data_IF_211281125133
#
_entry.id   IF_211281125133
#
_cell.length_a   1.000
_cell.length_b   1.000
_cell.length_c   1.000
_cell.angle_alpha   90.00
_cell.angle_beta   90.00
_cell.angle_gamma   90.00
#
_symmetry.space_group_name_H-M   'P 1'
#
loop_
_entity.id
_entity.type
_entity.pdbx_description
1 polymer ?
#
# COMPACT_ATOMS: atom_id res chain seq x y z
N UNK A 1 8.54 0.41 -7.56
CA UNK A 1 8.55 -1.05 -6.68
C UNK A 1 9.22 -1.29 -6.77
N UNK A 2 10.84 -1.49 -6.51
CA UNK A 2 12.04 -2.17 -6.64
C UNK A 2 12.60 -1.83 -5.25
N UNK A 3 12.62 -0.31 -4.92
CA UNK A 3 13.14 0.24 -3.75
C UNK A 3 12.14 -0.63 -2.86
N UNK A 4 11.10 -1.14 -2.66
CA UNK A 4 10.13 -2.06 -1.02
C UNK A 4 10.68 -3.08 -1.19
N UNK A 5 10.82 -3.94 -1.60
CA UNK A 5 11.34 -5.50 -1.65
C UNK A 5 12.89 -5.41 -1.23
N UNK A 6 13.63 -4.49 -1.49
CA UNK A 6 15.15 -5.16 -1.10
C UNK A 6 14.85 -4.45 0.26
N UNK A 7 14.48 -3.65 0.40
CA UNK A 7 14.03 -3.07 2.01
C UNK A 7 13.65 -4.00 3.10
N UNK A 8 13.12 -4.70 2.69
CA UNK A 8 12.64 -5.94 3.80
C UNK A 8 12.79 -7.24 3.44
N UNK A 9 12.95 -8.13 2.46
CA UNK A 9 13.29 -9.34 1.93
C UNK A 9 14.61 -9.79 2.28
N UNK A 10 15.43 -9.32 2.25
CA UNK A 10 16.80 -9.35 2.86
C UNK A 10 16.63 -10.19 4.52
N UNK A 11 16.02 -9.30 5.23
CA UNK A 11 15.68 -9.42 6.83
C UNK A 11 14.59 -10.91 6.70
N UNK A 12 13.91 -10.65 5.65
CA UNK A 12 12.73 -11.86 6.29
C UNK A 12 13.12 -12.95 5.68
N UNK A 13 14.24 -13.12 4.59
CA UNK A 13 14.86 -14.50 4.44
C UNK A 13 15.97 -15.06 5.41
N UNK A 14 16.68 -13.88 6.15
CA UNK A 14 17.42 -14.13 7.18
C UNK A 14 16.97 -14.85 8.32
N UNK A 15 15.48 -14.52 8.41
CA UNK A 15 14.56 -14.92 9.41
C UNK A 15 14.27 -16.07 9.51
N UNK A 16 13.94 -16.55 7.89
CA UNK A 16 13.76 -17.94 7.87
C UNK A 16 14.59 -19.23 7.62
N UNK A 17 16.04 -18.72 7.55
CA UNK A 17 17.43 -19.03 7.45
C UNK A 17 17.75 -19.63 8.82
N UNK A 18 17.21 -18.44 9.60
CA UNK A 18 17.32 -19.02 11.29
C UNK A 18 16.12 -20.47 11.82
N UNK A 19 15.28 -20.36 10.92
CA UNK A 19 14.31 -21.37 11.56
C UNK A 19 14.51 -22.93 10.67
N UNK A 20 15.20 -22.68 9.35
CA UNK A 20 14.87 -23.91 8.59
C UNK A 20 16.32 -24.73 8.76
N UNK A 21 17.29 -24.49 9.56
CA UNK A 21 18.54 -25.48 9.57
C UNK A 21 19.78 -25.10 8.50
N UNK A 22 20.50 -25.31 8.91
CA UNK A 22 22.15 -25.73 8.04
C UNK A 22 21.74 -26.92 6.48
N UNK A 23 20.74 -25.95 5.49
CA UNK A 23 20.84 -26.67 4.58
C UNK A 23 20.71 -26.18 2.70
N UNK A 24 20.49 -24.49 2.78
CA UNK A 24 20.33 -23.59 1.55
C UNK A 24 20.83 -22.24 1.90
N UNK A 25 21.62 -22.36 1.19
CA UNK A 25 22.83 -21.16 1.09
C UNK A 25 21.67 -19.80 0.20
N UNK A 26 21.50 -18.77 0.55
CA UNK A 26 20.48 -17.85 -0.19
C UNK A 26 21.17 -16.96 -0.23
N UNK A 27 21.90 -16.32 -1.02
CA UNK A 27 22.31 -15.03 -1.86
C UNK A 27 21.25 -13.92 -2.45
N UNK A 28 21.20 -12.53 -2.24
CA UNK A 28 20.61 -11.74 -2.74
C UNK A 28 21.47 -10.72 -3.47
N UNK A 29 21.21 -10.13 -4.58
CA UNK A 29 21.75 -9.88 -5.26
C UNK A 29 21.13 -8.46 -6.28
N UNK A 30 21.73 -7.50 -6.74
CA UNK A 30 20.92 -6.47 -7.40
C UNK A 30 20.06 -7.08 -8.36
N UNK A 31 19.06 -6.49 -8.98
CA UNK A 31 17.95 -6.06 -9.90
C UNK A 31 18.87 -6.18 -11.17
N UNK A 32 18.24 -7.30 -12.26
CA UNK A 32 19.05 -6.95 -13.39
C UNK A 32 18.61 -6.10 -14.46
N UNK A 33 19.21 -5.89 -15.17
CA UNK A 33 18.53 -4.89 -16.61
C UNK A 33 17.23 -5.14 -16.98
N UNK A 34 16.03 -3.95 -17.19
CA UNK A 34 15.27 -4.12 -17.28
C UNK A 34 14.97 -5.21 -18.55
N UNK A 35 15.80 -4.89 -19.12
CA UNK A 35 15.85 -5.65 -20.99
C UNK A 35 16.69 -7.03 -21.16
N UNK A 36 17.22 -7.80 -19.51
CA UNK A 36 17.52 -8.67 -19.91
C UNK A 36 16.75 -10.12 -20.34
N UNK A 37 16.93 -10.63 -21.21
CA UNK A 37 16.43 -12.32 -21.46
C UNK A 37 16.97 -12.99 -20.33
N UNK A 38 16.01 -13.62 -19.71
CA UNK A 38 15.96 -14.79 -19.10
C UNK A 38 17.34 -15.47 -18.45
N UNK A 39 18.14 -16.03 -19.56
CA UNK A 39 19.78 -16.76 -19.21
C UNK A 39 20.50 -15.76 -19.14
N UNK A 40 20.53 -14.21 -19.51
CA UNK A 40 21.70 -13.05 -19.46
C UNK A 40 21.14 -12.76 -17.79
N UNK A 41 19.52 -12.52 -17.57
CA UNK A 41 19.54 -11.86 -16.10
C UNK A 41 19.95 -13.34 -15.24
N UNK A 42 20.01 -14.40 -15.25
CA UNK A 42 20.66 -15.86 -14.42
C UNK A 42 21.90 -15.32 -14.26
N UNK A 43 22.60 -15.16 -15.37
CA UNK A 43 24.23 -15.05 -15.92
C UNK A 43 24.72 -13.76 -15.03
N UNK A 44 23.59 -12.78 -15.15
CA UNK A 44 23.80 -11.04 -14.48
C UNK A 44 23.61 -11.49 -12.97
N UNK A 45 22.45 -11.94 -12.66
CA UNK A 45 22.00 -12.25 -11.11
C UNK A 45 23.39 -13.18 -10.70
N UNK A 46 24.03 -14.02 -11.55
CA UNK A 46 25.38 -15.15 -10.79
C UNK A 46 26.47 -14.46 -10.40
N UNK A 47 26.48 -13.57 -11.50
CA UNK A 47 28.28 -12.93 -11.48
C UNK A 47 28.27 -11.55 -10.84
N UNK A 48 27.37 -10.82 -10.58
CA UNK A 48 26.91 -9.73 -9.68
C UNK A 48 27.68 -9.87 -7.80
N UNK A 49 27.96 -8.75 -7.78
CA UNK A 49 27.88 -8.61 -6.44
C UNK A 49 27.21 -9.29 -5.23
N UNK A 50 27.49 -10.34 -4.44
CA UNK A 50 25.85 -10.97 -3.65
C UNK A 50 26.19 -10.58 -2.26
N UNK A 51 25.56 -10.77 -1.02
CA UNK A 51 25.92 -10.75 -0.06
C UNK A 51 24.61 -12.07 0.86
N UNK A 52 25.45 -12.49 1.68
CA UNK A 52 24.38 -13.42 2.41
C UNK A 52 23.09 -13.41 2.90
N UNK A 53 22.15 -13.52 2.65
CA UNK A 53 21.14 -13.48 3.53
C UNK A 53 21.44 -13.07 4.91
N UNK A 54 22.20 -14.43 5.33
CA UNK A 54 22.05 -14.59 6.71
C UNK A 54 22.93 -13.91 7.89
N UNK A 55 24.04 -12.52 6.99
CA UNK A 55 24.16 -11.69 7.18
C UNK A 55 23.42 -9.85 7.52
N UNK A 56 22.33 -10.37 6.67
CA UNK A 56 21.26 -9.17 7.53
C UNK A 56 20.25 -9.41 8.63
N UNK A 57 20.10 -8.40 9.45
CA UNK A 57 19.91 -8.81 10.60
C UNK A 57 18.28 -9.25 10.10
N UNK A 58 17.56 -9.95 10.77
CA UNK A 58 16.23 -10.62 10.40
C UNK A 58 15.15 -9.49 10.90
N UNK A 59 13.92 -9.57 10.02
CA UNK A 59 13.56 -8.15 9.69
C UNK A 59 12.04 -8.40 10.48
N UNK A 60 11.64 -9.64 11.51
CA UNK A 60 10.65 -10.06 12.03
C UNK A 60 11.06 -9.78 13.31
N UNK A 61 10.10 -9.29 14.29
CA UNK A 61 10.53 -9.02 15.87
C UNK A 61 11.09 -7.53 16.62
N UNK A 62 11.09 -6.94 15.39
CA UNK A 62 11.67 -5.32 15.24
C UNK A 62 10.16 -4.54 16.50
N UNK A 63 10.91 -3.91 17.83
CA UNK A 63 10.00 -3.33 18.67
C UNK A 63 9.14 -2.81 17.94
N UNK A 64 9.32 -1.47 16.94
CA UNK A 64 8.22 -0.88 16.49
C UNK A 64 7.32 -1.48 15.54
N UNK A 65 7.18 -2.84 15.79
CA UNK A 65 5.92 -3.75 14.79
C UNK A 65 4.96 -4.26 15.68
N UNK A 66 5.16 -3.76 17.06
CA UNK A 66 4.52 -4.29 18.20
C UNK A 66 3.12 -3.30 18.39
N UNK A 67 2.94 -2.18 18.39
CA UNK A 67 2.15 -1.15 18.50
C UNK A 67 1.61 -0.74 17.20
N UNK A 68 0.16 -0.31 17.70
CA UNK A 68 -0.65 0.05 16.80
C UNK A 68 0.20 2.00 16.29
N UNK A 69 0.38 2.15 15.05
CA UNK A 69 0.25 3.75 14.91
C UNK A 69 -0.54 4.68 15.33
N UNK A 70 -0.23 6.01 16.05
CA UNK A 70 -1.43 6.86 16.17
C UNK A 70 -1.39 7.62 14.48
N UNK A 71 -2.73 7.92 14.21
CA UNK A 71 -3.35 8.50 12.93
C UNK A 71 -4.48 9.26 13.08
N UNK A 72 -5.09 10.17 12.56
CA UNK A 72 -6.25 11.04 12.55
C UNK A 72 -6.69 10.53 11.50
N UNK A 73 -6.34 9.90 10.31
CA UNK A 73 -7.12 9.66 9.09
C UNK A 73 -6.60 7.96 8.37
N UNK A 74 -7.70 7.45 8.43
CA UNK A 74 -7.15 5.92 7.17
C UNK A 74 -7.76 6.24 6.01
N UNK A 75 -6.68 5.96 5.07
CA UNK A 75 -7.31 6.33 4.24
C UNK A 75 -7.11 4.77 3.33
N UNK A 76 -8.12 4.00 2.63
CA UNK A 76 -7.85 2.92 2.08
C UNK A 76 -7.90 3.03 0.56
N UNK A 77 -6.71 2.35 -0.22
CA UNK A 77 -6.47 2.85 -1.75
C UNK A 77 -7.13 1.80 -1.96
N UNK A 78 -7.91 2.00 -3.52
CA UNK A 78 -8.29 0.46 -4.21
C UNK A 78 -7.65 0.35 -5.00
N UNK A 79 -6.58 -0.75 -5.05
CA UNK A 79 -5.84 -1.50 -5.95
C UNK A 79 -6.40 -2.56 -6.35
N UNK A 80 -7.62 -2.66 -6.13
CA UNK A 80 -8.16 -4.04 -7.29
C UNK A 80 -7.99 -3.63 -8.93
N UNK A 81 -8.37 -4.64 -9.71
CA UNK A 81 -7.77 -5.05 -10.56
C UNK A 81 -8.56 -3.41 -12.21
N UNK A 82 -9.85 -3.35 -11.61
CA UNK A 82 -10.57 -2.42 -12.07
C UNK A 82 -9.98 -1.14 -12.32
N UNK A 83 -9.90 -0.56 -10.81
CA UNK A 83 -9.37 0.51 -10.48
C UNK A 83 -7.88 0.66 -11.11
N UNK A 84 -6.71 -0.54 -11.27
CA UNK A 84 -5.66 -0.34 -11.89
C UNK A 84 -5.87 -0.21 -13.39
N UNK A 85 -6.85 -0.66 -13.80
CA UNK A 85 -7.01 -0.49 -14.79
C UNK A 85 -7.30 1.05 -15.44
N UNK A 86 -8.30 1.77 -14.20
CA UNK A 86 -8.48 2.80 -14.61
C UNK A 86 -7.14 3.54 -14.03
N UNK A 87 -6.27 3.60 -13.71
CA UNK A 87 -4.88 4.59 -13.45
C UNK A 87 -4.74 4.23 -12.26
N UNK A 88 -4.72 2.83 -11.47
CA UNK A 88 -4.72 3.31 -9.50
C UNK A 88 -3.42 2.40 -9.28
N UNK A 89 -2.49 2.29 -10.50
CA UNK A 89 -1.55 0.93 -10.13
C UNK A 89 -0.35 1.82 -9.35
N UNK A 90 -0.27 2.84 -9.30
CA UNK A 90 0.30 4.29 -8.94
C UNK A 90 0.32 5.06 -7.64
N UNK A 91 -1.43 4.88 -7.20
CA UNK A 91 -2.18 5.68 -6.53
C UNK A 91 -1.38 5.92 -5.24
N UNK A 92 -1.42 4.66 -4.56
CA UNK A 92 -0.93 5.23 -3.22
C UNK A 92 0.81 5.29 -3.04
N UNK A 93 1.25 5.09 -4.04
CA UNK A 93 2.36 5.90 -4.00
C UNK A 93 2.41 7.45 -4.04
N UNK A 94 1.83 7.81 -5.29
CA UNK A 94 1.36 9.05 -5.16
C UNK A 94 0.72 10.24 -4.15
N UNK A 95 -0.10 9.05 -3.35
CA UNK A 95 -0.65 9.96 -2.40
C UNK A 95 0.13 9.97 -1.40
N UNK A 96 1.43 8.71 -1.05
CA UNK A 96 1.95 8.82 0.38
C UNK A 96 2.99 9.95 -0.33
N UNK A 97 3.12 10.01 -1.49
CA UNK A 97 4.32 11.18 -1.38
C UNK A 97 3.77 12.29 -1.27
N UNK A 98 2.78 12.95 -1.60
CA UNK A 98 1.86 13.82 -1.47
C UNK A 98 1.23 14.31 -0.02
N UNK A 99 0.81 13.15 0.72
CA UNK A 99 0.89 13.15 2.19
C UNK A 99 2.11 13.65 2.70
N UNK A 100 3.53 13.26 2.44
CA UNK A 100 5.07 13.57 3.01
C UNK A 100 5.01 15.08 2.45
N UNK A 101 5.10 15.07 1.48
CA UNK A 101 4.88 16.90 1.05
C UNK A 101 4.01 17.81 1.54
N UNK A 102 2.85 17.37 2.15
CA UNK A 102 2.42 18.12 2.98
C UNK A 102 2.48 18.34 4.15
N UNK A 103 3.59 17.32 4.38
CA UNK A 103 3.27 17.34 6.05
C UNK A 103 2.82 16.54 7.06
N UNK A 104 1.46 15.92 6.33
CA UNK A 104 0.76 14.93 6.82
C UNK A 104 0.90 13.61 6.98
N UNK A 105 1.83 13.12 6.35
CA UNK A 105 2.51 11.30 6.67
C UNK A 105 2.05 10.72 7.92
N UNK A 106 2.67 11.54 8.94
CA UNK A 106 2.59 11.30 10.11
C UNK A 106 1.12 11.18 10.86
N UNK A 107 -0.09 11.77 10.36
CA UNK A 107 -1.46 12.10 10.41
C UNK A 107 -2.39 10.79 10.21
N UNK A 108 -1.97 10.69 8.71
CA UNK A 108 -2.50 9.34 7.76
C UNK A 108 -1.92 7.66 8.26
N UNK A 109 -2.93 7.16 7.75
CA UNK A 109 -2.42 5.34 7.76
C UNK A 109 -3.29 5.27 6.39
N UNK A 110 -1.87 4.58 5.70
CA UNK A 110 -2.33 4.39 3.94
C UNK A 110 -2.43 3.33 3.92
N UNK A 111 -3.25 2.63 3.78
CA UNK A 111 -3.85 1.33 3.54
C UNK A 111 -4.59 0.84 1.68
N UNK A 112 -3.18 0.15 1.03
CA UNK A 112 -3.49 0.01 -0.42
C UNK A 112 -4.62 -1.61 0.09
N UNK A 113 -5.34 -1.48 -0.67
CA UNK A 113 -6.74 -2.71 -0.43
C UNK A 113 -6.79 -3.20 -1.35
N UNK A 114 -8.06 -4.88 -1.82
CA UNK A 114 -8.28 -5.31 -3.18
C UNK A 114 -9.57 -4.11 -2.82
N UNK A 115 -10.49 -4.72 -4.15
CA UNK A 115 -11.44 -3.99 -4.75
C UNK A 115 -12.63 -3.62 -3.55
N UNK A 116 -12.81 -2.24 -3.03
CA UNK A 116 -13.76 -1.39 -1.98
C UNK A 116 -15.29 -1.19 -2.97
N UNK A 117 -15.32 -1.17 -4.31
CA UNK A 117 -16.42 -0.66 -4.67
C UNK A 117 -16.23 0.80 -4.65
N UNK A 118 -17.41 1.51 -5.80
CA UNK A 118 -18.11 1.20 -6.92
C UNK A 118 -16.90 1.56 -7.84
N UNK A 119 -16.50 0.13 -8.75
CA UNK A 119 -15.67 -0.18 -9.20
C UNK A 119 -16.23 0.85 -10.54
N UNK A 120 -17.10 1.74 -10.95
CA UNK A 120 -17.67 1.96 -12.59
C UNK A 120 -16.97 3.64 -12.25
N UNK A 121 -16.94 3.64 -10.83
CA UNK A 121 -16.63 5.54 -10.63
C UNK A 121 -14.83 5.33 -10.15
N UNK A 122 -14.27 4.26 -10.35
CA UNK A 122 -13.02 4.00 -10.09
C UNK A 122 -12.08 5.12 -10.80
N UNK A 123 -10.60 5.69 -10.40
CA UNK A 123 -9.74 4.67 -8.95
C UNK A 123 -10.35 5.46 -7.92
N UNK A 124 -10.69 4.95 -6.79
CA UNK A 124 -11.67 5.33 -5.51
C UNK A 124 -10.40 5.19 -4.10
N UNK A 125 -10.67 6.30 -3.45
CA UNK A 125 -10.31 5.86 -1.94
C UNK A 125 -11.19 6.53 -1.04
N UNK A 126 -11.52 5.74 0.27
CA UNK A 126 -12.00 6.39 1.23
C UNK A 126 -11.16 6.84 2.88
N UNK A 127 -12.10 7.41 3.31
CA UNK A 127 -11.09 8.24 4.16
C UNK A 127 -12.30 7.62 5.33
N UNK A 128 -11.53 7.18 6.67
CA UNK A 128 -12.17 7.22 7.88
C UNK A 128 -11.46 8.06 8.84
N UNK A 129 -12.22 8.67 10.06
CA UNK A 129 -13.86 7.76 10.25
C UNK A 129 -14.76 8.85 9.81
N UNK A 130 -14.57 9.80 8.67
CA UNK A 130 -15.23 10.30 7.97
C UNK A 130 -16.45 9.48 7.40
N UNK A 131 -15.71 8.59 6.66
CA UNK A 131 -16.56 7.96 5.88
C UNK A 131 -17.21 8.27 4.30
N UNK A 132 -16.42 9.32 4.10
CA UNK A 132 -16.09 9.90 2.72
C UNK A 132 -15.16 9.23 2.21
N UNK A 133 -16.44 8.79 0.38
CA UNK A 133 -15.42 8.11 -0.73
C UNK A 133 -15.28 9.20 -1.77
N UNK A 134 -13.87 8.92 -2.24
CA UNK A 134 -13.51 10.42 -3.53
C UNK A 134 -12.78 9.30 -4.59
N UNK A 135 -13.53 9.68 -5.80
CA UNK A 135 -12.84 9.22 -7.11
C UNK A 135 -11.77 10.48 -7.09
N UNK A 136 -10.61 9.68 -7.47
CA UNK A 136 -8.92 10.08 -7.74
C UNK A 136 -9.01 9.47 -8.91
N UNK A 137 -8.88 9.79 -10.13
CA UNK A 137 -9.13 10.12 -11.45
C UNK A 137 -7.41 10.44 -12.30
N UNK A 138 -7.21 11.70 -11.70
CA UNK A 138 -5.68 12.73 -12.14
C UNK A 138 -5.04 13.28 -10.90
N UNK A 139 -4.05 13.54 -10.81
CA UNK A 139 -2.82 14.17 -10.01
C UNK A 139 -3.41 15.56 -9.23
N UNK A 140 -4.66 15.97 -10.28
CA UNK A 140 -4.82 17.62 -9.45
C UNK A 140 -6.20 16.93 -8.42
N UNK A 141 -7.02 15.99 -9.05
CA UNK A 141 -8.03 15.43 -7.86
C UNK A 141 -7.02 14.94 -6.63
N UNK A 142 -6.23 14.20 -6.68
CA UNK A 142 -5.04 14.40 -5.56
C UNK A 142 -4.75 14.72 -4.87
N UNK A 143 -4.20 15.91 -5.94
CA UNK A 143 -3.37 17.11 -5.01
C UNK A 143 -4.59 18.04 -3.71
N UNK A 144 -5.61 18.05 -4.86
CA UNK A 144 -7.11 18.76 -3.64
C UNK A 144 -7.46 17.25 -2.52
N UNK A 145 -7.35 16.35 -2.44
CA UNK A 145 -8.00 15.30 -1.76
C UNK A 145 -7.23 15.89 -0.73
N UNK A 146 -5.43 15.79 -1.05
CA UNK A 146 -4.55 15.82 0.03
C UNK A 146 -4.87 16.75 0.85
N UNK A 147 -4.90 18.19 0.09
CA UNK A 147 -4.80 19.59 0.44
C UNK A 147 -5.89 19.90 1.14
N UNK A 148 -7.58 19.43 0.71
CA UNK A 148 -8.16 20.30 0.78
C UNK A 148 -9.09 19.13 2.20
N UNK A 149 -9.51 18.39 1.14
CA UNK A 149 -10.11 17.41 2.08
C UNK A 149 -9.34 16.65 3.69
N UNK A 150 -7.96 15.40 3.24
CA UNK A 150 -7.59 16.21 4.67
C UNK A 150 -6.40 16.96 5.25
N UNK A 151 -6.24 17.54 4.78
CA UNK A 151 -5.10 18.93 5.33
C UNK A 151 -6.43 19.88 6.15
N UNK A 152 -7.42 20.34 5.40
CA UNK A 152 -8.08 21.19 6.09
C UNK A 152 -9.87 20.72 6.66
N UNK A 153 -10.18 19.20 6.14
CA UNK A 153 -11.91 19.06 6.36
C UNK A 153 -12.45 19.13 5.48
N UNK A 154 -12.30 19.65 4.43
CA UNK A 154 -13.07 20.25 3.53
C UNK A 154 -13.65 19.17 2.27
N UNK A 155 -14.87 19.21 2.69
CA UNK A 155 -15.84 17.86 1.61
C UNK A 155 -15.45 18.65 0.09
N UNK A 156 -15.17 17.74 -0.84
CA UNK A 156 -14.80 18.37 -2.34
C UNK A 156 -16.47 17.36 -3.20
N UNK A 157 -17.38 18.08 -3.11
CA UNK A 157 -18.31 17.51 -3.75
C UNK A 157 -18.30 17.22 -5.00
N UNK A 158 -17.48 17.35 -5.87
CA UNK A 158 -17.47 17.47 -7.30
C UNK A 158 -16.43 15.91 -8.03
N UNK A 159 -15.75 15.59 -6.45
CA UNK A 159 -15.11 14.77 -6.50
C UNK A 159 -15.51 13.39 -5.72
N UNK A 160 -17.12 13.47 -5.09
CA UNK A 160 -17.03 13.03 -4.18
C UNK A 160 -18.09 12.13 -3.98
N UNK A 161 -18.11 10.35 -3.66
CA UNK A 161 -19.02 9.46 -4.39
C UNK A 161 -20.39 9.19 -3.33
N UNK A 162 -21.71 9.87 -3.81
CA UNK A 162 -22.75 10.10 -2.80
C UNK A 162 -23.99 9.30 -3.30
N UNK A 163 -23.68 8.40 -4.09
CA UNK A 163 -24.37 7.07 -4.52
C UNK A 163 -24.47 6.13 -3.81
N UNK A 164 -25.35 5.89 -2.84
CA UNK A 164 -25.21 4.90 -2.04
C UNK A 164 -26.76 4.19 -1.87
N UNK A 165 -26.96 3.46 -2.60
CA UNK A 165 -28.61 3.08 -2.64
C UNK A 165 -28.79 2.62 -1.36
N UNK A 166 -30.11 2.97 -0.57
CA UNK A 166 -30.73 2.95 0.65
C UNK A 166 -31.03 1.55 0.72
N UNK A 167 -30.20 0.39 0.94
CA UNK A 167 -30.67 -0.85 1.43
C UNK A 167 -30.53 -1.19 2.62
N UNK A 168 -30.28 -0.41 3.24
CA UNK A 168 -29.97 -0.48 4.81
C UNK A 168 -31.21 -0.63 5.45
N UNK A 169 -32.28 -1.00 5.56
CA UNK A 169 -33.91 -0.33 6.38
C UNK A 169 -33.71 -1.57 7.53
N UNK A 170 -32.95 -2.94 7.68
CA UNK A 170 -33.28 -3.48 8.94
C UNK A 170 -32.17 -2.93 9.75
N UNK A 171 -32.56 -2.58 11.03
CA UNK A 171 -31.60 -2.26 11.99
C UNK A 171 -30.74 -3.72 12.73
N UNK A 172 -29.21 -3.07 12.71
CA UNK A 172 -28.42 -4.40 12.99
C UNK A 172 -29.03 -5.04 14.59
N UNK A 173 -28.95 -5.87 14.40
CA UNK A 173 -30.02 -6.49 15.90
C UNK A 173 -28.79 -6.75 16.91
N UNK A 174 -29.72 -6.11 17.86
CA UNK A 174 -28.01 -5.79 19.60
C UNK A 174 -26.99 -7.37 19.92
N UNK A 175 -27.91 -8.74 19.37
CA UNK A 175 -26.94 -9.57 19.22
C UNK A 175 -27.41 -10.15 18.21
N UNK A 176 -26.28 -10.83 17.52
CA UNK A 176 -26.59 -12.00 16.50
C UNK A 176 -27.04 -13.15 17.53
N UNK A 177 -28.41 -14.09 17.52
CA UNK A 177 -28.71 -15.31 17.63
C UNK A 177 -28.13 -16.15 17.56
N UNK A 178 -27.08 -16.90 19.05
CA UNK A 178 -26.76 -18.40 19.13
C UNK A 178 -27.58 -19.23 18.94
#
# INVERSE_FOLDING_TARGET
>A
MAANILAWLPGAVSHWQEQAGPGVEVLLGQPPAPEAVLPALVGAALAGARLPAAAVPASLGKPGWQHLPDFDTHILVCTGPRCCFRGAGTLAQRLKAQLAAAGLARRCLTTSTGCIYPCNQGPVIALYPQGEWYRVSDEAALVRVVHEAIGRGRRLADLLLEDRPQTRSAPVPERIPT
#
